data_IF_550465772000
#
_entry.id   IF_550465772000
#
_cell.length_a   1.000
_cell.length_b   1.000
_cell.length_c   1.000
_cell.angle_alpha   90.00
_cell.angle_beta   90.00
_cell.angle_gamma   90.00
#
_symmetry.space_group_name_H-M   'P 1'
#
loop_
_entity.id
_entity.type
_entity.pdbx_description
1 polymer ?
#
# COMPACT_ATOMS: atom_id res chain seq x y z
N UNK A 1 -9.35 11.99 -6.83
CA UNK A 1 -10.52 13.24 -6.11
C UNK A 1 -10.90 13.07 -4.81
N UNK A 2 -10.71 13.98 -4.42
CA UNK A 2 -11.24 13.65 -2.99
C UNK A 2 -13.02 13.78 -2.40
N UNK A 3 -13.88 12.78 -2.16
CA UNK A 3 -15.27 12.77 -2.46
C UNK A 3 -15.37 13.86 -0.76
N UNK A 4 -15.93 14.98 -1.00
CA UNK A 4 -16.09 15.91 0.75
C UNK A 4 -16.88 15.38 1.40
N UNK A 5 -17.76 14.84 1.18
CA UNK A 5 -19.33 13.85 1.80
C UNK A 5 -18.84 12.80 2.12
N UNK A 6 -17.63 11.84 2.00
CA UNK A 6 -17.48 10.48 2.44
C UNK A 6 -16.26 11.82 3.59
N UNK A 7 -15.51 12.27 3.38
CA UNK A 7 -15.01 13.15 4.46
C UNK A 7 -15.34 13.63 5.55
N UNK A 8 -16.18 14.73 5.45
CA UNK A 8 -17.61 15.06 6.16
C UNK A 8 -17.44 13.83 7.34
N UNK A 9 -18.49 12.59 6.17
CA UNK A 9 -18.76 11.43 7.14
C UNK A 9 -17.44 10.49 7.98
N UNK A 10 -16.92 10.75 7.44
CA UNK A 10 -15.34 10.09 8.11
C UNK A 10 -14.73 11.27 9.48
N UNK A 11 -14.97 12.22 9.17
CA UNK A 11 -14.12 12.77 10.84
C UNK A 11 -15.80 12.93 11.97
N UNK A 12 -16.85 13.44 11.37
CA UNK A 12 -18.05 13.32 12.43
C UNK A 12 -18.18 11.80 12.68
N UNK A 13 -18.02 10.78 12.17
CA UNK A 13 -18.16 9.65 13.19
C UNK A 13 -17.19 8.57 13.27
N UNK A 14 -15.95 8.94 12.97
CA UNK A 14 -14.74 8.46 13.52
C UNK A 14 -14.72 7.16 13.72
N UNK A 15 -15.04 6.34 12.64
CA UNK A 15 -14.98 4.88 12.76
C UNK A 15 -13.83 4.01 13.36
N UNK A 16 -12.83 4.90 12.94
CA UNK A 16 -11.58 3.74 13.88
C UNK A 16 -11.21 4.60 15.35
N UNK A 17 -11.84 5.56 15.98
CA UNK A 17 -11.19 6.20 16.99
C UNK A 17 -10.25 7.15 17.22
N UNK A 18 -9.75 7.53 15.83
CA UNK A 18 -8.50 8.57 15.68
C UNK A 18 -8.78 10.07 16.39
N UNK A 19 -9.76 10.16 16.73
CA UNK A 19 -9.64 11.79 17.60
C UNK A 19 -10.03 12.71 16.80
N UNK A 20 -11.04 12.61 15.75
CA UNK A 20 -10.99 13.83 15.19
C UNK A 20 -12.16 15.08 15.34
N UNK A 21 -12.82 14.77 16.30
CA UNK A 21 -13.72 15.31 17.08
C UNK A 21 -13.50 16.78 17.42
N UNK A 22 -12.15 16.52 18.59
CA UNK A 22 -11.78 17.72 19.34
C UNK A 22 -11.09 18.75 18.12
N UNK A 23 -10.15 18.24 17.31
CA UNK A 23 -9.90 19.33 16.21
C UNK A 23 -10.95 20.06 15.70
N UNK A 24 -12.00 18.85 15.08
CA UNK A 24 -13.05 19.27 14.16
C UNK A 24 -14.21 20.35 14.84
N UNK A 25 -14.42 20.54 16.51
CA UNK A 25 -14.99 21.31 17.17
C UNK A 25 -14.11 22.69 17.00
N UNK A 26 -12.58 22.48 17.43
CA UNK A 26 -11.68 23.66 17.59
C UNK A 26 -11.77 24.62 16.11
N UNK A 27 -11.97 23.79 15.12
CA UNK A 27 -11.90 24.62 13.41
C UNK A 27 -10.46 24.52 13.09
N UNK A 28 -9.90 23.51 14.06
CA UNK A 28 -7.96 23.27 13.18
C UNK A 28 -8.35 22.43 12.64
N UNK A 29 -8.46 22.67 11.37
CA UNK A 29 -8.76 21.91 10.08
C UNK A 29 -7.21 21.08 9.74
N UNK A 30 -6.37 21.40 10.09
CA UNK A 30 -4.52 21.15 9.79
C UNK A 30 -3.97 19.95 10.66
N UNK A 31 -5.02 20.02 11.78
CA UNK A 31 -4.79 18.64 12.64
C UNK A 31 -5.75 17.38 12.78
N UNK A 32 -7.12 17.65 12.00
CA UNK A 32 -7.39 16.62 11.28
C UNK A 32 -6.99 16.30 9.93
N UNK A 33 -6.19 17.13 9.28
CA UNK A 33 -5.68 16.48 8.25
C UNK A 33 -4.11 15.75 8.40
N UNK A 34 -3.97 16.14 9.55
CA UNK A 34 -2.59 15.51 9.80
C UNK A 34 -2.82 13.86 10.91
N UNK A 35 -3.74 13.84 11.17
CA UNK A 35 -4.90 12.67 11.98
C UNK A 35 -4.92 11.50 10.75
N UNK A 36 -5.59 12.18 9.72
CA UNK A 36 -6.02 11.61 8.32
C UNK A 36 -4.92 11.05 7.65
N UNK A 37 -3.58 11.81 7.64
CA UNK A 37 -2.47 11.62 6.71
C UNK A 37 -1.35 10.63 7.86
N UNK A 38 -1.90 10.52 8.87
CA UNK A 38 -0.84 9.72 9.95
C UNK A 38 -0.53 8.07 9.43
N UNK A 39 0.41 8.30 8.78
CA UNK A 39 0.44 6.34 8.57
C UNK A 39 0.52 5.54 9.68
N UNK A 40 -0.39 4.67 9.70
CA UNK A 40 -0.63 3.74 10.19
C UNK A 40 -0.63 1.99 9.99
N UNK A 41 0.04 0.90 11.27
CA UNK A 41 0.28 -0.82 11.07
C UNK A 41 -1.31 -0.90 10.63
N UNK A 42 -2.42 -0.73 10.65
CA UNK A 42 -3.55 -1.50 11.11
C UNK A 42 -4.01 -1.19 9.70
N UNK A 43 -3.66 -0.38 9.03
CA UNK A 43 -3.90 0.23 7.57
C UNK A 43 -2.79 0.05 6.35
N UNK A 44 -3.25 -1.32 5.54
CA UNK A 44 -2.62 -1.58 4.23
C UNK A 44 -3.06 -1.32 3.06
N UNK A 45 -1.95 -0.70 2.54
CA UNK A 45 -2.42 0.52 0.85
C UNK A 45 -1.77 -0.65 0.09
N UNK A 46 -2.17 -0.44 -0.97
CA UNK A 46 -1.43 -1.35 -2.29
C UNK A 46 -0.02 -0.59 -2.55
N UNK A 47 0.98 -1.09 -3.32
CA UNK A 47 2.30 -1.21 -3.71
C UNK A 47 1.90 -0.88 -4.79
N UNK A 48 2.22 0.19 -5.67
CA UNK A 48 2.20 0.46 -7.34
C UNK A 48 3.27 -0.20 -7.61
N UNK A 49 4.61 -0.13 -7.24
CA UNK A 49 6.04 -0.63 -7.55
C UNK A 49 6.40 -1.26 -6.41
N UNK A 50 7.59 -2.38 -6.46
CA UNK A 50 8.55 -3.14 -5.63
C UNK A 50 9.53 -2.86 -6.24
N UNK A 51 10.61 -2.64 -5.26
CA UNK A 51 12.09 -2.72 -5.64
C UNK A 51 12.61 -3.33 -5.96
N UNK A 52 13.53 -3.81 -7.13
CA UNK A 52 14.37 -5.48 -6.82
C UNK A 52 14.66 -5.88 -5.88
N UNK A 53 15.84 -5.44 -5.04
CA UNK A 53 16.19 -5.67 -3.58
C UNK A 53 15.26 -6.34 -2.52
N UNK A 54 14.19 -5.31 -2.52
CA UNK A 54 13.07 -5.90 -1.87
C UNK A 54 12.09 -7.41 -2.33
N UNK A 55 12.75 -7.87 -3.85
CA UNK A 55 11.90 -8.94 -4.51
C UNK A 55 13.26 -10.12 -4.15
N UNK A 56 14.78 -9.25 -4.08
CA UNK A 56 15.51 -10.71 -4.13
C UNK A 56 15.28 -11.17 -2.46
N UNK A 57 15.25 -9.80 -1.50
CA UNK A 57 15.03 -10.28 -0.44
C UNK A 57 13.78 -11.67 0.14
N UNK A 58 12.84 -11.33 -0.39
CA UNK A 58 11.37 -12.25 -0.54
C UNK A 58 11.80 -13.42 -0.79
N UNK A 59 13.08 -13.80 -1.37
CA UNK A 59 13.07 -15.34 -2.44
C UNK A 59 14.21 -16.14 -1.49
N UNK A 60 13.31 -17.29 -1.20
CA UNK A 60 14.34 -18.38 -0.34
C UNK A 60 15.00 -18.70 -0.65
N UNK A 61 16.15 -18.78 -0.50
CA UNK A 61 17.44 -19.45 -0.96
C UNK A 61 17.06 -21.44 -1.38
N UNK A 62 16.74 -21.72 -0.56
CA UNK A 62 16.30 -23.10 -0.52
C UNK A 62 15.50 -23.38 -1.78
N UNK A 63 14.12 -22.43 -2.09
CA UNK A 63 13.60 -22.72 -2.93
C UNK A 63 13.86 -22.01 -4.33
N UNK A 64 14.56 -20.96 -4.20
CA UNK A 64 15.62 -20.84 -5.66
C UNK A 64 16.46 -22.19 -5.82
N UNK A 65 17.18 -22.80 -5.44
CA UNK A 65 18.03 -23.94 -5.57
C UNK A 65 17.15 -24.92 -6.29
N UNK A 66 15.97 -25.09 -5.99
CA UNK A 66 14.60 -26.04 -6.64
C UNK A 66 14.14 -25.47 -8.32
N UNK A 67 13.83 -24.05 -8.43
CA UNK A 67 13.94 -23.53 -9.61
C UNK A 67 14.58 -23.95 -10.49
N UNK A 68 13.92 -24.45 -11.78
CA UNK A 68 14.83 -24.61 -13.23
C UNK A 68 15.41 -23.27 -13.68
N UNK A 69 16.28 -23.93 -14.69
CA UNK A 69 17.40 -22.75 -15.38
C UNK A 69 16.74 -21.32 -15.76
N UNK A 70 15.68 -22.08 -16.41
CA UNK A 70 14.40 -20.62 -17.00
C UNK A 70 13.41 -19.92 -16.09
N UNK A 71 13.27 -20.40 -15.59
CA UNK A 71 12.64 -19.68 -14.38
C UNK A 71 13.67 -18.86 -14.12
N UNK A 72 14.84 -19.17 -12.88
CA UNK A 72 15.83 -18.53 -12.73
C UNK A 72 16.00 -17.66 -13.62
N UNK A 73 16.83 -17.22 -15.16
CA UNK A 73 16.71 -16.55 -15.62
C UNK A 73 15.71 -15.58 -16.14
N UNK A 74 14.34 -15.91 -15.87
CA UNK A 74 13.42 -14.72 -15.69
C UNK A 74 13.03 -14.00 -14.78
N UNK A 75 13.45 -14.65 -13.28
CA UNK A 75 13.96 -14.21 -12.33
C UNK A 75 14.68 -12.91 -12.73
N UNK A 76 15.95 -13.39 -12.87
CA UNK A 76 17.54 -12.42 -12.97
C UNK A 76 17.29 -11.07 -13.81
N UNK A 77 16.50 -11.53 -15.09
CA UNK A 77 15.84 -10.46 -15.65
C UNK A 77 15.17 -9.25 -14.87
N UNK A 78 14.03 -9.95 -14.49
CA UNK A 78 12.92 -9.20 -13.31
C UNK A 78 14.18 -8.25 -12.15
N UNK A 79 14.88 -8.79 -11.70
CA UNK A 79 16.05 -8.48 -10.61
C UNK A 79 16.37 -7.11 -11.39
N UNK A 80 16.98 -7.59 -12.43
CA UNK A 80 17.85 -6.26 -13.39
C UNK A 80 16.82 -4.72 -13.42
N UNK A 81 15.78 -5.16 -13.74
CA UNK A 81 14.77 -3.88 -13.81
C UNK A 81 14.48 -2.32 -12.89
N UNK A 82 15.33 -3.07 -11.86
CA UNK A 82 15.49 -1.92 -10.40
C UNK A 82 13.93 -1.66 -9.60
N UNK A 83 13.09 -1.47 -10.30
CA UNK A 83 11.80 -1.65 -9.82
C UNK A 83 10.48 -2.37 -10.64
N UNK A 84 9.98 -3.05 -10.63
CA UNK A 84 8.53 -3.93 -10.88
C UNK A 84 6.74 -4.05 -10.20
N UNK A 85 6.01 -4.03 -10.94
CA UNK A 85 4.84 -4.38 -10.69
C UNK A 85 4.74 -5.77 -10.39
N UNK A 86 4.51 -6.54 -9.18
CA UNK A 86 4.11 -7.52 -8.79
C UNK A 86 2.66 -8.15 -9.12
N UNK A 87 2.08 -7.31 -9.13
CA UNK A 87 0.50 -7.67 -10.08
C UNK A 87 0.74 -7.62 -11.42
N UNK A 88 1.62 -7.41 -12.47
CA UNK A 88 1.82 -7.18 -13.99
C UNK A 88 1.40 -9.03 -14.28
N UNK A 89 0.84 -9.07 -15.13
CA UNK A 89 0.67 -10.32 -15.64
C UNK A 89 2.06 -11.16 -15.73
N UNK A 90 2.92 -10.69 -16.33
CA UNK A 90 3.99 -11.49 -17.28
C UNK A 90 5.32 -12.08 -15.67
N UNK A 91 5.63 -10.34 -14.52
CA UNK A 91 5.73 -10.28 -12.99
C UNK A 91 5.61 -11.69 -12.67
N UNK A 92 4.32 -11.80 -12.34
CA UNK A 92 3.08 -12.90 -11.68
C UNK A 92 3.26 -14.08 -12.16
N UNK A 93 3.28 -14.42 -13.38
CA UNK A 93 3.42 -15.64 -14.15
C UNK A 93 4.86 -16.05 -13.82
N UNK A 94 6.18 -14.84 -13.63
CA UNK A 94 7.38 -15.55 -13.97
C UNK A 94 7.21 -16.29 -12.21
N UNK A 95 6.74 -15.49 -11.38
CA UNK A 95 7.75 -15.67 -10.08
C UNK A 95 5.99 -16.96 -9.89
N UNK A 96 5.08 -17.22 -10.33
CA UNK A 96 4.29 -18.55 -10.14
C UNK A 96 4.50 -19.49 -10.82
N UNK A 97 5.45 -19.37 -11.76
CA UNK A 97 6.45 -20.73 -12.14
C UNK A 97 7.11 -21.30 -11.36
N UNK A 98 7.82 -20.39 -11.19
CA UNK A 98 8.71 -20.54 -10.32
C UNK A 98 9.11 -20.75 -8.79
N UNK A 99 8.23 -19.94 -8.07
CA UNK A 99 7.12 -20.48 -6.75
C UNK A 99 5.86 -21.01 -6.50
N UNK A 100 5.72 -22.09 -6.56
CA UNK A 100 4.17 -22.62 -6.80
C UNK A 100 3.34 -22.37 -5.31
N UNK A 101 2.29 -22.53 -5.00
CA UNK A 101 1.15 -22.54 -4.00
C UNK A 101 1.92 -22.95 -2.94
N UNK A 102 2.29 -22.24 -1.74
CA UNK A 102 2.52 -22.94 -0.22
C UNK A 102 3.85 -23.03 -0.13
N UNK A 103 4.79 -22.15 -0.99
CA UNK A 103 5.97 -21.70 -0.97
C UNK A 103 6.13 -20.38 0.13
N UNK A 104 7.26 -20.47 0.68
CA UNK A 104 7.72 -18.99 1.65
C UNK A 104 7.95 -17.97 0.88
N UNK A 105 8.76 -18.45 -0.34
CA UNK A 105 8.92 -17.34 -1.53
C UNK A 105 7.96 -16.45 -2.44
N UNK A 106 7.06 -17.17 -1.96
CA UNK A 106 5.28 -16.83 -2.67
C UNK A 106 4.63 -16.24 -1.13
N UNK A 107 4.76 -16.41 -0.71
CA UNK A 107 4.06 -15.95 0.65
C UNK A 107 4.53 -14.14 0.65
N UNK A 108 6.21 -14.15 0.75
CA UNK A 108 6.83 -12.81 1.29
C UNK A 108 6.24 -12.10 0.08
N UNK A 109 6.64 -12.65 -1.23
CA UNK A 109 6.27 -11.89 -2.95
C UNK A 109 4.65 -11.19 -2.23
N UNK A 110 3.99 -12.01 -2.05
CA UNK A 110 2.58 -11.44 -1.67
C UNK A 110 2.41 -10.58 -0.35
N UNK A 111 3.36 -10.65 0.40
CA UNK A 111 3.20 -9.24 1.91
C UNK A 111 3.70 -8.28 0.94
N UNK A 112 4.78 -8.18 0.52
CA UNK A 112 5.35 -7.00 -0.48
C UNK A 112 3.91 -6.54 -1.45
N UNK A 113 3.26 -6.55 -1.71
CA UNK A 113 1.92 -6.17 -2.83
C UNK A 113 1.18 -4.76 -1.88
N UNK A 114 1.60 -5.34 -0.37
CA UNK A 114 0.96 -3.59 0.10
C UNK A 114 1.92 -2.99 1.14
N UNK A 115 1.81 -1.92 1.65
CA UNK A 115 3.05 -1.09 2.43
C UNK A 115 1.38 -0.56 3.77
N UNK A 116 2.19 -0.05 4.62
CA UNK A 116 1.60 0.71 5.53
C UNK A 116 1.30 1.67 4.78
N UNK A 117 -0.16 2.22 5.26
CA UNK A 117 -0.84 3.48 4.42
C UNK A 117 -1.40 4.25 5.82
N UNK A 118 -2.31 5.27 5.38
CA UNK A 118 -2.96 6.26 5.93
C UNK A 118 -4.50 6.47 5.81
N UNK A 119 -5.23 6.47 6.85
CA UNK A 119 -6.58 6.24 6.32
C UNK A 119 -6.95 7.61 5.02
N UNK A 120 -6.32 8.69 5.09
CA UNK A 120 -6.64 9.42 3.67
C UNK A 120 -6.16 8.19 2.30
N UNK A 121 -5.47 7.84 2.15
CA UNK A 121 -5.30 6.85 1.34
C UNK A 121 -5.80 5.44 1.34
N UNK A 122 -6.11 5.15 2.50
CA UNK A 122 -7.11 3.78 2.47
C UNK A 122 -8.75 4.35 1.85
N UNK A 123 -9.72 5.71 2.00
CA UNK A 123 -10.76 5.95 1.37
C UNK A 123 -10.13 6.30 0.04
N UNK A 124 -9.83 7.19 -0.44
CA UNK A 124 -9.30 7.98 -1.46
C UNK A 124 -8.62 7.33 -2.19
N UNK A 125 -7.26 6.40 -2.02
CA UNK A 125 -6.60 5.76 -3.12
C UNK A 125 -5.56 6.18 -2.76
N UNK A 126 -4.46 4.76 -3.23
CA UNK A 126 -3.42 4.82 -3.03
C UNK A 126 -2.28 6.38 -3.05
N UNK A 127 -1.57 6.60 -2.05
CA UNK A 127 -0.69 8.26 -2.67
C UNK A 127 -1.51 9.53 -2.11
N UNK A 128 -3.03 8.92 -2.05
CA UNK A 128 -3.51 10.48 -1.59
C UNK A 128 -3.48 10.95 -0.09
N UNK A 129 -3.19 12.02 -0.27
CA UNK A 129 -3.37 13.06 1.18
C UNK A 129 -4.15 13.95 1.43
N UNK A 130 -4.52 13.90 2.49
CA UNK A 130 -5.96 15.14 2.28
C UNK A 130 -5.26 16.14 3.01
N UNK A 131 -5.26 17.43 2.67
CA UNK A 131 -4.82 18.82 2.70
C UNK A 131 -5.74 19.09 3.96
N UNK A 132 -5.19 20.27 4.56
CA UNK A 132 -6.33 21.12 5.46
C UNK A 132 -7.00 21.73 4.86
N UNK A 133 -6.93 22.00 3.44
CA UNK A 133 -8.32 22.80 2.30
C UNK A 133 -9.15 21.95 1.95
N UNK A 134 -8.80 21.15 2.35
CA UNK A 134 -10.00 19.26 1.37
C UNK A 134 -10.97 19.33 3.03
N UNK A 135 -10.38 19.59 4.07
CA UNK A 135 -10.96 19.61 5.42
C UNK A 135 -12.02 20.73 5.90
N UNK A 136 -11.79 21.65 5.07
CA UNK A 136 -12.23 23.05 5.31
C UNK A 136 -14.00 23.02 4.18
N UNK A 137 -13.36 22.73 3.18
CA UNK A 137 -14.48 22.26 2.04
C UNK A 137 -14.82 21.11 2.78
N UNK A 138 -14.70 20.16 2.98
CA UNK A 138 -15.59 18.64 3.97
C UNK A 138 -16.35 19.69 4.95
N UNK A 139 -16.56 20.96 5.44
CA UNK A 139 -16.98 20.98 6.67
C UNK A 139 -18.29 21.82 6.13
N UNK A 140 -18.82 22.19 4.57
CA UNK A 140 -19.06 23.08 3.72
C UNK A 140 -20.72 22.51 3.38
N UNK A 141 -19.87 21.24 2.89
CA UNK A 141 -20.93 19.93 2.07
C UNK A 141 -21.53 19.06 3.09
#
# INVERSE_FOLDING_TARGET
>A
MIDYAILKTEITSDPRGYGYATPWVAGTDWQVAELLNRVRDTIAVDKDLVSTPEIFEAIVPGEWAVASAQEKQRIQLILSMGSVDLRGPNTRASFQAAFGSGTQSRANLVALLTRKGSRAEELFGSGVSVSWDDVAKARRV
#
